data_IF_088857095267
#
_entry.id   IF_088857095267
#
_cell.length_a   1.000
_cell.length_b   1.000
_cell.length_c   1.000
_cell.angle_alpha   90.00
_cell.angle_beta   90.00
_cell.angle_gamma   90.00
#
_symmetry.space_group_name_H-M   'P 1'
#
loop_
_entity.id
_entity.type
_entity.pdbx_description
1 polymer ?
#
# COMPACT_ATOMS: atom_id res chain seq x y z
N UNK A 1 6.89 8.79 4.02
CA UNK A 1 6.54 9.80 5.32
C UNK A 1 6.17 11.15 5.00
N UNK A 2 5.79 12.04 5.53
CA UNK A 2 5.57 13.41 5.12
C UNK A 2 4.15 13.66 4.92
N UNK A 3 4.09 15.24 4.46
CA UNK A 3 3.00 16.08 4.15
C UNK A 3 1.89 15.11 3.04
N UNK A 4 2.41 14.20 1.67
CA UNK A 4 1.91 13.80 0.94
C UNK A 4 0.84 12.23 1.41
N UNK A 5 1.40 11.76 2.52
CA UNK A 5 0.69 10.55 3.22
C UNK A 5 -0.53 11.30 4.39
N UNK A 6 -0.39 12.23 4.88
CA UNK A 6 -1.10 12.69 5.37
C UNK A 6 -2.19 13.68 4.76
N UNK A 7 -2.34 13.90 3.70
CA UNK A 7 -3.18 14.42 2.58
C UNK A 7 -3.85 13.31 2.30
N UNK A 8 -3.32 12.30 1.64
CA UNK A 8 -3.91 10.94 1.39
C UNK A 8 -4.91 11.06 2.51
N UNK A 9 -4.56 10.63 3.77
CA UNK A 9 -5.53 10.47 5.30
C UNK A 9 -6.38 11.27 4.83
N UNK A 10 -6.09 12.16 4.88
CA UNK A 10 -7.31 13.77 4.88
C UNK A 10 -8.13 13.67 3.74
N UNK A 11 -7.85 12.82 3.03
CA UNK A 11 -8.80 12.51 1.64
C UNK A 11 -9.90 11.31 1.89
N UNK A 12 -9.48 9.79 2.44
CA UNK A 12 -9.70 9.18 3.21
C UNK A 12 -10.84 9.21 4.73
N UNK A 13 -10.44 10.19 5.58
CA UNK A 13 -11.23 10.80 6.13
C UNK A 13 -12.21 11.16 5.97
N UNK A 14 -12.90 11.35 4.72
CA UNK A 14 -14.02 12.32 4.21
C UNK A 14 -15.17 11.00 4.51
N UNK A 15 -14.68 9.76 3.82
CA UNK A 15 -15.63 8.67 4.40
C UNK A 15 -15.89 8.13 5.59
N UNK A 16 -14.58 7.85 6.30
CA UNK A 16 -14.51 7.23 7.70
C UNK A 16 -13.99 7.79 8.53
N UNK A 17 -14.04 8.14 9.27
CA UNK A 17 -13.47 8.36 10.58
C UNK A 17 -12.01 8.12 11.25
N UNK A 18 -11.34 8.63 10.29
CA UNK A 18 -9.61 8.09 10.45
C UNK A 18 -8.94 8.31 11.38
N UNK A 19 -8.37 7.38 12.72
CA UNK A 19 -7.47 8.52 13.56
C UNK A 19 -5.97 8.56 13.03
N UNK A 20 -5.52 9.68 13.15
CA UNK A 20 -3.94 10.07 12.27
C UNK A 20 -2.59 9.73 13.78
N UNK A 21 -2.01 8.51 13.56
CA UNK A 21 -1.30 8.13 14.51
C UNK A 21 0.00 8.84 14.18
N UNK A 22 0.87 8.67 15.25
CA UNK A 22 2.31 9.56 14.79
C UNK A 22 3.20 8.59 16.00
N UNK A 23 4.44 8.34 14.84
CA UNK A 23 5.48 7.40 15.57
C UNK A 23 6.67 7.93 15.40
N UNK A 24 7.42 9.00 16.39
CA UNK A 24 8.52 9.81 16.50
C UNK A 24 9.84 9.26 15.47
N UNK A 25 10.22 10.11 14.72
CA UNK A 25 11.78 9.74 14.23
C UNK A 25 12.64 9.15 15.17
N UNK A 26 13.61 8.23 14.71
CA UNK A 26 14.67 8.12 15.80
C UNK A 26 14.16 6.71 16.65
N UNK A 27 12.17 6.55 16.75
CA UNK A 27 11.54 5.61 18.17
C UNK A 27 12.13 4.37 17.46
N UNK A 28 12.71 3.29 18.12
CA UNK A 28 12.92 1.85 18.04
C UNK A 28 11.36 0.72 18.05
N UNK A 29 11.23 0.39 16.43
CA UNK A 29 10.60 -0.51 16.73
C UNK A 29 11.17 -1.52 16.14
N UNK A 30 10.79 -2.75 17.27
CA UNK A 30 11.53 -3.81 16.67
C UNK A 30 13.05 -3.70 16.56
N UNK A 31 13.56 -4.22 15.89
CA UNK A 31 15.21 -4.36 15.18
C UNK A 31 15.37 -3.29 14.48
N UNK A 32 14.06 -2.25 13.72
CA UNK A 32 13.96 -1.12 13.07
C UNK A 32 14.09 0.15 13.82
N UNK A 33 13.87 1.19 13.38
CA UNK A 33 14.24 2.77 13.76
C UNK A 33 13.31 3.69 12.75
N UNK A 34 12.66 3.90 13.23
CA UNK A 34 11.56 4.82 12.82
C UNK A 34 12.59 6.12 11.78
N UNK A 35 12.57 6.35 10.80
CA UNK A 35 13.22 6.73 9.53
C UNK A 35 13.09 8.59 9.96
N UNK A 36 13.69 9.84 9.40
CA UNK A 36 13.38 10.95 9.05
C UNK A 36 12.04 11.06 8.08
N UNK A 37 11.41 12.05 8.51
CA UNK A 37 10.41 12.37 7.91
C UNK A 37 11.17 13.18 6.54
N UNK A 38 10.49 12.55 5.38
CA UNK A 38 10.51 12.83 4.36
C UNK A 38 9.60 14.12 3.35
N UNK A 39 9.96 15.15 2.92
CA UNK A 39 9.40 16.26 2.20
C UNK A 39 9.64 16.36 0.72
N UNK A 40 8.94 16.92 0.02
CA UNK A 40 9.46 16.84 -1.65
C UNK A 40 8.02 18.32 -2.08
N UNK A 41 8.48 19.71 -2.09
CA UNK A 41 8.31 20.86 -2.68
C UNK A 41 8.06 20.76 -4.00
N UNK A 42 9.14 20.47 -4.89
CA UNK A 42 9.30 20.81 -6.00
C UNK A 42 10.64 20.12 -6.53
N UNK A 43 10.23 19.52 -7.79
CA UNK A 43 12.00 19.23 -8.16
C UNK A 43 11.03 19.31 -9.98
N UNK A 44 12.18 19.42 -10.81
CA UNK A 44 12.38 19.62 -12.71
C UNK A 44 14.32 19.55 -12.80
N UNK A 45 14.28 19.45 -14.03
CA UNK A 45 15.29 19.17 -15.10
C UNK A 45 15.09 20.23 -16.19
N UNK A 46 15.87 20.79 -16.30
CA UNK A 46 15.56 22.10 -17.46
C UNK A 46 17.09 22.07 -18.59
N UNK A 47 16.72 21.75 -19.32
CA UNK A 47 17.75 22.15 -20.25
C UNK A 47 18.38 23.13 -20.67
N UNK A 48 19.58 23.68 -21.58
CA UNK A 48 20.46 24.19 -21.98
C UNK A 48 19.45 25.99 -22.29
N UNK A 49 18.28 25.99 -22.81
CA UNK A 49 17.16 26.80 -23.62
C UNK A 49 16.35 27.07 -22.38
N UNK A 50 16.32 26.36 -21.04
CA UNK A 50 14.99 26.63 -19.95
C UNK A 50 13.99 25.77 -20.13
N UNK A 51 13.78 24.97 -21.33
CA UNK A 51 12.71 24.39 -21.00
C UNK A 51 12.62 22.77 -19.76
N UNK A 52 11.84 22.69 -19.21
CA UNK A 52 11.49 21.52 -17.85
C UNK A 52 11.32 20.43 -19.18
N UNK A 53 12.13 19.46 -19.04
CA UNK A 53 12.29 18.21 -19.79
C UNK A 53 11.91 17.16 -18.61
N UNK A 54 12.07 17.38 -17.67
CA UNK A 54 11.39 16.48 -16.03
C UNK A 54 10.43 17.97 -15.38
N UNK A 55 9.17 17.38 -15.10
CA UNK A 55 8.86 18.22 -14.21
C UNK A 55 7.58 17.38 -13.15
N UNK A 56 7.98 17.41 -12.19
CA UNK A 56 7.39 17.38 -10.81
C UNK A 56 6.17 17.45 -10.76
N UNK A 57 5.65 18.55 -11.15
CA UNK A 57 4.34 19.35 -10.94
C UNK A 57 3.22 18.64 -12.03
N UNK A 58 3.86 17.93 -12.87
CA UNK A 58 3.67 17.35 -13.99
C UNK A 58 3.23 15.68 -13.48
N UNK A 59 4.35 15.20 -13.19
CA UNK A 59 3.62 13.96 -12.30
C UNK A 59 4.70 13.73 -11.42
N UNK A 60 4.46 13.17 -10.14
CA UNK A 60 5.35 13.19 -9.00
C UNK A 60 5.93 11.87 -9.01
N UNK A 61 5.39 11.23 -9.90
CA UNK A 61 6.40 9.62 -10.15
C UNK A 61 8.22 10.22 -11.17
N UNK A 62 8.01 11.75 -11.63
CA UNK A 62 9.37 12.16 -12.43
C UNK A 62 10.57 12.31 -11.32
N UNK A 63 10.22 11.48 -10.04
CA UNK A 63 11.59 12.17 -8.86
C UNK A 63 11.51 10.62 -8.54
N UNK A 64 12.64 10.24 -8.40
CA UNK A 64 13.63 9.01 -7.50
C UNK A 64 12.82 9.27 -5.79
N UNK A 65 11.73 8.66 -5.18
CA UNK A 65 11.15 8.66 -4.11
C UNK A 65 12.53 8.74 -2.96
N UNK A 66 11.96 9.39 -2.25
CA UNK A 66 13.05 9.59 -0.70
C UNK A 66 14.36 10.72 -1.56
N UNK A 67 14.86 11.12 -2.66
CA UNK A 67 15.81 11.92 -2.70
C UNK A 67 15.82 13.10 -2.01
N UNK A 68 17.24 12.69 -1.96
CA UNK A 68 17.92 13.99 -1.22
C UNK A 68 17.67 15.23 -1.88
N UNK A 69 17.90 16.42 -1.25
CA UNK A 69 17.82 18.13 -2.35
C UNK A 69 18.94 17.97 -3.11
N UNK A 70 19.20 18.48 -4.09
CA UNK A 70 20.05 19.20 -4.94
C UNK A 70 19.88 19.96 -5.68
N UNK A 71 20.28 20.90 -5.73
CA UNK A 71 20.29 22.57 -7.03
C UNK A 71 21.93 22.39 -7.73
N UNK A 72 21.71 22.11 -9.02
CA UNK A 72 23.19 21.72 -9.70
C UNK A 72 22.87 22.09 -11.09
N UNK A 73 24.07 23.02 -12.17
CA UNK A 73 24.67 22.68 -12.92
C UNK A 73 25.22 21.20 -13.50
N UNK A 74 24.47 20.54 -13.88
CA UNK A 74 25.75 19.16 -14.72
C UNK A 74 25.09 19.17 -16.32
N UNK A 75 26.77 18.40 -16.91
CA UNK A 75 26.60 17.80 -18.20
C UNK A 75 25.68 16.65 -18.13
N UNK A 76 25.33 16.57 -19.82
CA UNK A 76 24.26 14.97 -19.91
C UNK A 76 24.61 13.82 -19.09
N UNK A 77 26.48 13.31 -19.65
CA UNK A 77 26.67 12.85 -19.06
C UNK A 77 26.74 12.57 -17.81
N UNK A 78 26.51 12.97 -16.87
CA UNK A 78 26.09 13.08 -14.90
C UNK A 78 25.27 12.70 -14.84
N UNK A 79 23.78 13.70 -15.62
CA UNK A 79 22.78 13.15 -15.62
C UNK A 79 22.03 12.10 -15.97
N UNK A 80 22.26 11.73 -16.85
CA UNK A 80 22.15 9.92 -17.64
C UNK A 80 22.51 8.75 -16.11
N UNK A 81 23.40 9.23 -15.28
CA UNK A 81 23.55 8.75 -14.21
C UNK A 81 22.39 8.49 -13.19
N UNK A 82 21.63 9.42 -13.11
CA UNK A 82 20.39 9.80 -11.93
C UNK A 82 19.36 9.55 -12.76
N UNK A 83 19.21 9.09 -14.18
CA UNK A 83 17.70 8.85 -14.80
C UNK A 83 17.63 7.59 -14.71
N UNK A 84 16.20 7.06 -14.07
CA UNK A 84 15.94 5.94 -14.37
C UNK A 84 14.77 5.69 -15.48
N UNK A 85 14.82 4.76 -16.34
CA UNK A 85 13.80 4.47 -17.54
C UNK A 85 13.92 3.13 -17.78
N UNK A 86 12.53 2.55 -18.22
CA UNK A 86 12.13 1.38 -18.93
C UNK A 86 12.75 1.15 -20.73
N UNK A 87 13.31 0.15 -21.09
CA UNK A 87 13.70 0.16 -22.31
C UNK A 87 12.13 -0.60 -23.11
N UNK A 88 12.25 -1.26 -22.25
CA UNK A 88 11.04 -2.99 -23.02
C UNK A 88 9.37 -2.13 -22.71
N UNK A 89 9.85 -1.07 -21.80
CA UNK A 89 8.37 -0.16 -21.88
C UNK A 89 8.19 1.09 -22.10
N UNK A 90 9.21 1.48 -23.17
CA UNK A 90 9.92 2.87 -23.55
C UNK A 90 8.85 4.04 -23.42
N UNK A 91 7.48 3.93 -23.12
CA UNK A 91 6.67 5.10 -22.94
C UNK A 91 6.46 5.32 -21.76
N UNK A 92 6.27 4.25 -20.47
CA UNK A 92 5.94 4.66 -19.08
C UNK A 92 7.05 5.28 -18.28
N UNK A 93 6.75 5.91 -17.52
CA UNK A 93 7.81 6.58 -16.50
C UNK A 93 7.58 5.49 -14.97
N UNK A 94 8.73 4.93 -14.82
CA UNK A 94 8.77 3.76 -13.83
C UNK A 94 8.91 4.60 -12.05
N UNK A 95 8.32 3.67 -11.36
CA UNK A 95 8.52 4.48 -10.03
C UNK A 95 10.05 3.74 -9.64
N UNK A 96 10.56 4.41 -8.62
CA UNK A 96 11.69 3.95 -8.02
C UNK A 96 11.92 4.78 -7.04
N UNK A 97 12.32 4.03 -5.79
CA UNK A 97 12.54 5.08 -4.31
C UNK A 97 13.67 4.82 -3.90
N UNK A 98 14.64 5.55 -2.92
CA UNK A 98 16.18 5.55 -2.48
C UNK A 98 15.92 5.39 -1.25
N UNK A 99 15.04 4.55 -0.45
CA UNK A 99 14.27 4.26 0.57
C UNK A 99 15.31 4.34 2.06
N UNK A 100 16.32 3.54 1.69
CA UNK A 100 17.54 3.57 2.76
C UNK A 100 18.77 4.16 2.43
N UNK A 101 18.53 4.53 1.52
CA UNK A 101 20.24 5.22 0.39
C UNK A 101 20.31 6.91 0.61
N UNK A 102 21.18 7.33 1.34
CA UNK A 102 21.01 8.97 0.19
C UNK A 102 21.68 9.24 -1.05
N UNK A 103 20.29 8.87 -1.43
CA UNK A 103 20.78 9.33 -3.13
C UNK A 103 19.40 10.34 -3.67
N UNK A 104 19.97 10.81 -5.04
CA UNK A 104 18.69 11.77 -5.40
C UNK A 104 18.47 11.17 -7.14
N UNK A 105 17.67 11.31 -7.97
CA UNK A 105 17.57 11.32 -9.16
C UNK A 105 15.93 11.84 -9.71
N UNK A 106 15.90 11.25 -11.21
CA UNK A 106 14.64 11.37 -11.55
C UNK A 106 14.53 9.88 -12.39
N UNK A 107 12.78 10.40 -12.27
CA UNK A 107 12.20 8.80 -13.53
C UNK A 107 11.66 9.74 -14.57
N UNK A 108 12.04 9.17 -16.01
CA UNK A 108 11.28 9.40 -17.04
C UNK A 108 11.05 8.33 -18.54
N UNK A 109 10.16 8.39 -19.06
CA UNK A 109 9.85 7.63 -20.53
C UNK A 109 11.23 7.50 -20.76
N UNK A 110 11.48 6.33 -21.31
CA UNK A 110 12.76 5.98 -22.30
C UNK A 110 12.80 6.69 -23.82
N UNK A 111 11.81 7.22 -24.24
CA UNK A 111 11.49 7.94 -24.96
C UNK A 111 11.80 9.08 -25.14
N UNK A 112 11.34 9.85 -23.94
CA UNK A 112 11.79 11.28 -23.65
C UNK A 112 13.71 11.16 -23.59
N UNK A 113 13.99 10.29 -22.74
CA UNK A 113 15.32 10.22 -22.33
C UNK A 113 16.23 9.74 -23.62
N UNK A 114 16.19 9.41 -24.57
CA UNK A 114 16.53 9.29 -26.18
C UNK A 114 16.75 10.53 -26.72
N UNK A 115 16.10 11.81 -26.91
CA UNK A 115 15.45 13.06 -26.80
C UNK A 115 16.44 13.98 -26.53
N UNK A 116 17.37 13.48 -25.44
CA UNK A 116 17.71 14.35 -24.69
C UNK A 116 19.07 14.99 -25.01
N UNK A 117 19.51 15.72 -25.29
CA UNK A 117 20.62 16.98 -25.96
C UNK A 117 21.77 16.78 -25.42
N UNK A 118 23.26 16.66 -26.23
CA UNK A 118 24.24 16.97 -25.50
C UNK A 118 24.00 18.42 -24.88
N UNK A 119 24.88 18.76 -23.86
CA UNK A 119 24.99 19.87 -23.03
C UNK A 119 24.51 20.13 -21.57
N UNK A 120 24.58 21.44 -21.09
CA UNK A 120 24.14 21.41 -19.36
C UNK A 120 22.53 21.49 -19.20
N UNK A 121 22.67 21.17 -17.99
CA UNK A 121 21.07 20.60 -17.40
C UNK A 121 21.24 21.16 -16.40
N UNK A 122 19.92 22.31 -15.76
CA UNK A 122 19.78 22.89 -14.10
C UNK A 122 19.08 21.49 -13.67
N UNK A 123 19.44 20.90 -12.96
CA UNK A 123 18.81 19.90 -11.86
C UNK A 123 18.42 20.81 -10.20
N UNK A 124 16.92 20.71 -9.90
CA UNK A 124 16.96 20.40 -9.19
C UNK A 124 15.42 19.76 -8.34
N UNK A 125 16.12 19.41 -6.99
CA UNK A 125 15.11 18.51 -5.98
C UNK A 125 15.05 19.70 -4.98
N UNK A 126 13.92 20.11 -4.49
CA UNK A 126 13.23 20.65 -3.15
C UNK A 126 13.25 19.91 -2.19
N UNK A 127 14.06 19.09 -1.56
CA UNK A 127 13.39 17.72 -0.78
C UNK A 127 14.04 18.07 0.76
N UNK A 128 13.61 17.98 1.70
CA UNK A 128 14.26 17.89 3.20
C UNK A 128 13.50 16.57 3.96
N UNK A 129 15.06 16.43 4.65
CA UNK A 129 14.98 14.87 5.82
C UNK A 129 14.70 15.75 6.61
N UNK A 130 14.02 15.78 7.82
CA UNK A 130 13.86 16.41 9.38
C UNK A 130 13.55 15.33 10.26
N UNK A 131 13.64 15.74 11.65
CA UNK A 131 12.77 14.84 12.90
C UNK A 131 11.54 15.39 12.84
N UNK A 132 10.15 14.17 12.30
CA UNK A 132 9.52 14.50 12.29
C UNK A 132 8.62 13.31 13.07
N UNK A 133 7.69 12.57 12.19
CA UNK A 133 7.42 11.50 12.90
C UNK A 133 6.48 10.16 11.10
N UNK A 134 6.51 8.94 11.66
CA UNK A 134 6.21 8.46 10.72
C UNK A 134 4.49 8.59 11.03
N UNK A 135 3.65 8.73 10.03
CA UNK A 135 2.34 9.16 9.85
C UNK A 135 1.68 7.06 9.83
N UNK A 136 0.29 6.84 10.47
CA UNK A 136 -0.52 5.94 9.88
C UNK A 136 -1.94 6.23 10.02
N UNK A 137 -2.69 6.24 9.31
CA UNK A 137 -4.32 5.82 9.32
C UNK A 137 -5.07 4.56 10.35
N UNK A 138 -5.46 5.15 11.64
CA UNK A 138 -6.14 3.89 11.93
C UNK A 138 -7.66 4.28 12.32
N UNK A 139 -8.60 2.74 11.64
CA UNK A 139 -10.22 3.05 12.32
C UNK A 139 -10.55 1.90 12.80
N UNK A 140 -11.28 2.21 13.79
CA UNK A 140 -11.83 0.74 14.61
C UNK A 140 -13.41 0.86 14.79
N UNK A 141 -13.75 -0.04 14.79
CA UNK A 141 -15.51 -0.31 14.85
C UNK A 141 -15.59 -1.04 16.03
N UNK A 142 -16.18 -0.92 17.16
CA UNK A 142 -15.87 -1.81 18.08
C UNK A 142 -17.63 -2.38 17.62
N UNK A 143 -17.06 -3.85 18.55
CA UNK A 143 -18.54 -4.69 17.82
C UNK A 143 -18.65 -5.07 19.41
N UNK A 144 -19.44 -6.29 19.40
CA UNK A 144 -19.63 -7.13 20.68
C UNK A 144 -18.67 -7.67 21.28
N UNK A 145 -18.10 -8.10 20.51
CA UNK A 145 -16.67 -8.96 21.37
C UNK A 145 -15.24 -8.00 21.18
N UNK A 146 -14.28 -8.38 22.33
CA UNK A 146 -12.91 -7.43 21.74
C UNK A 146 -12.62 -8.51 21.02
N UNK A 147 -12.71 -9.49 20.76
CA UNK A 147 -11.76 -10.02 19.57
C UNK A 147 -11.92 -9.34 17.85
N UNK A 148 -10.76 -9.06 17.57
CA UNK A 148 -10.56 -8.09 16.53
C UNK A 148 -10.34 -8.74 15.09
N UNK A 149 -11.01 -8.39 14.17
CA UNK A 149 -10.27 -8.71 12.17
C UNK A 149 -9.50 -7.03 12.07
N UNK A 150 -8.35 -7.90 11.82
CA UNK A 150 -7.50 -6.86 10.89
C UNK A 150 -7.91 -6.68 9.47
N UNK A 151 -7.78 -5.35 8.91
CA UNK A 151 -7.71 -5.03 7.52
C UNK A 151 -6.69 -3.91 7.16
N UNK A 152 -5.59 -4.29 6.55
CA UNK A 152 -4.66 -3.68 6.34
C UNK A 152 -4.47 -3.34 4.93
N UNK A 153 -4.53 -1.74 4.28
CA UNK A 153 -3.90 -1.62 2.80
C UNK A 153 -2.40 -0.24 2.97
N UNK A 154 -1.47 -0.93 2.26
CA UNK A 154 -0.77 0.15 2.72
C UNK A 154 -1.04 1.58 1.67
N UNK A 155 -0.46 2.13 1.95
CA UNK A 155 -0.29 3.63 1.23
C UNK A 155 0.90 4.97 1.43
N UNK A 156 1.91 4.15 0.41
CA UNK A 156 3.21 4.73 0.41
C UNK A 156 3.87 4.82 -0.91
N UNK A 157 2.85 4.32 -1.87
CA UNK A 157 3.32 4.97 -3.34
C UNK A 157 2.98 5.88 -3.78
N UNK A 158 3.65 7.03 -4.62
CA UNK A 158 2.89 8.27 -5.09
C UNK A 158 1.55 7.29 -6.75
N UNK A 159 0.60 8.28 -6.40
CA UNK A 159 0.16 8.00 -8.16
C UNK A 159 -0.45 6.59 -8.58
N UNK A 160 0.05 5.75 -7.96
CA UNK A 160 -0.39 4.13 -8.08
C UNK A 160 -1.45 3.90 -7.71
N UNK A 161 -2.37 3.53 -9.08
CA UNK A 161 -3.68 3.13 -8.46
C UNK A 161 -4.33 1.85 -8.24
N UNK A 162 -3.31 0.91 -9.02
CA UNK A 162 -3.79 -0.21 -8.44
C UNK A 162 -2.81 -0.45 -7.35
N UNK A 163 -1.57 -0.22 -6.80
CA UNK A 163 -0.60 -0.22 -6.07
C UNK A 163 -0.33 0.94 -5.20
N UNK A 164 -1.31 1.62 -4.65
CA UNK A 164 -2.21 0.36 -3.98
C UNK A 164 -4.04 1.67 -3.39
N UNK A 165 -3.97 2.56 -4.54
CA UNK A 165 -5.48 3.23 -4.23
C UNK A 165 -6.65 2.10 -4.42
N UNK A 166 -6.46 1.29 -4.63
CA UNK A 166 -7.44 0.29 -5.33
C UNK A 166 -7.91 -0.55 -3.68
N UNK A 167 -7.17 -0.75 -3.05
CA UNK A 167 -7.18 -1.49 -2.04
C UNK A 167 -7.38 -0.82 -0.54
N UNK A 168 -6.81 0.49 -0.62
CA UNK A 168 -7.10 1.90 0.21
C UNK A 168 -8.73 2.00 0.02
N UNK A 169 -9.24 2.44 -1.17
CA UNK A 169 -10.39 2.95 -1.88
C UNK A 169 -11.75 1.71 -1.37
N UNK A 170 -11.45 0.25 -1.25
CA UNK A 170 -12.52 -0.90 -0.91
C UNK A 170 -11.60 -1.01 0.66
N UNK A 171 -11.07 -0.68 1.28
CA UNK A 171 -11.32 -0.85 2.44
C UNK A 171 -11.80 0.70 2.89
N UNK A 172 -11.70 1.53 2.87
CA UNK A 172 -12.75 2.75 3.29
C UNK A 172 -14.40 2.61 3.16
N UNK A 173 -14.36 1.91 1.92
CA UNK A 173 -15.86 0.89 1.23
C UNK A 173 -16.31 0.09 2.70
N UNK A 174 -15.51 -0.90 2.94
CA UNK A 174 -15.73 -2.09 3.83
C UNK A 174 -16.25 -1.35 5.23
N UNK A 175 -14.85 -0.59 5.70
CA UNK A 175 -15.19 0.51 7.12
C UNK A 175 -16.63 1.22 6.77
N UNK A 176 -16.74 1.93 5.84
CA UNK A 176 -17.76 2.69 5.53
C UNK A 176 -19.68 1.65 5.63
N UNK A 177 -19.74 0.60 5.47
CA UNK A 177 -20.61 -0.22 5.24
C UNK A 177 -20.60 -1.02 6.88
N UNK A 178 -19.51 -1.65 7.34
CA UNK A 178 -19.65 -2.57 8.65
C UNK A 178 -20.22 -1.72 9.68
N UNK A 179 -19.89 -0.64 9.76
CA UNK A 179 -19.86 0.80 10.28
C UNK A 179 -21.50 0.78 10.94
N UNK A 180 -22.31 0.50 9.67
CA UNK A 180 -23.57 0.52 9.74
C UNK A 180 -24.37 -0.06 10.26
N UNK A 181 -23.67 -1.92 10.79
CA UNK A 181 -24.61 -2.96 10.93
C UNK A 181 -24.13 -3.17 12.40
N UNK A 182 -24.71 -4.13 12.97
CA UNK A 182 -24.00 -4.42 14.77
C UNK A 182 -23.37 -5.72 14.40
N UNK A 183 -22.36 -6.08 14.47
CA UNK A 183 -21.08 -7.15 13.99
C UNK A 183 -20.86 -7.81 15.94
N UNK A 184 -20.51 -8.83 15.21
CA UNK A 184 -19.57 -9.60 16.11
C UNK A 184 -17.86 -8.98 16.79
N UNK A 185 -17.43 -9.32 15.88
CA UNK A 185 -16.01 -9.05 15.63
C UNK A 185 -16.22 -7.40 15.77
N UNK A 186 -14.85 -6.96 16.38
CA UNK A 186 -14.21 -5.36 15.97
C UNK A 186 -13.73 -5.20 15.25
N UNK A 187 -13.74 -4.50 14.33
CA UNK A 187 -13.19 -4.34 13.05
C UNK A 187 -11.91 -3.08 13.21
N UNK A 188 -10.60 -3.63 12.58
CA UNK A 188 -9.05 -2.92 12.89
C UNK A 188 -8.77 -2.64 11.10
N UNK A 189 -8.77 -1.23 10.66
CA UNK A 189 -8.49 -0.89 9.81
C UNK A 189 -6.91 0.10 9.93
N UNK A 190 -5.89 -0.47 9.00
CA UNK A 190 -4.61 0.43 9.23
C UNK A 190 -4.48 0.35 7.63
N UNK A 191 -4.77 2.39 7.57
CA UNK A 191 -3.92 2.56 6.30
C UNK A 191 -2.34 3.05 6.55
N UNK A 192 -1.26 1.97 5.93
CA UNK A 192 -0.08 2.70 6.50
C UNK A 192 0.90 2.52 5.41
N UNK A 193 2.32 3.03 5.79
CA UNK A 193 3.37 2.75 4.60
C UNK A 193 3.83 1.48 4.91
N UNK A 194 3.85 0.83 3.77
CA UNK A 194 4.69 -0.58 3.98
C UNK A 194 5.59 -0.71 3.34
N UNK A 195 6.07 -1.28 4.72
CA UNK A 195 6.33 -2.74 5.37
C UNK A 195 6.53 -1.56 6.77
N UNK A 196 6.68 -0.60 6.62
CA UNK A 196 7.89 0.43 8.22
C UNK A 196 6.49 0.36 8.93
N UNK A 197 5.40 0.99 8.12
CA UNK A 197 4.03 1.25 8.91
C UNK A 197 3.62 -0.07 9.66
N UNK A 198 3.05 -1.21 9.28
CA UNK A 198 3.26 -2.49 10.17
C UNK A 198 3.77 -2.70 11.15
N UNK A 199 4.97 -2.51 10.48
CA UNK A 199 6.25 -2.64 12.19
C UNK A 199 6.10 -1.80 13.18
N UNK A 200 5.85 -0.38 12.74
CA UNK A 200 5.77 0.52 13.89
C UNK A 200 4.29 -0.03 14.80
N UNK A 201 3.15 -0.38 13.91
CA UNK A 201 1.90 -0.60 14.75
C UNK A 201 2.17 -1.37 15.64
N UNK A 202 2.60 -2.68 14.97
CA UNK A 202 2.90 -3.95 15.58
C UNK A 202 3.26 -3.68 17.44
N UNK A 203 4.87 -2.98 16.82
CA UNK A 203 5.48 -2.48 18.17
C UNK A 203 5.14 -1.84 19.32
N UNK A 204 4.06 -0.79 18.67
CA UNK A 204 3.57 0.10 19.36
C UNK A 204 1.85 -0.24 19.98
N UNK A 205 1.54 -1.44 19.44
CA UNK A 205 0.36 -1.75 20.05
C UNK A 205 0.52 -3.96 20.36
N UNK A 206 2.17 -4.00 21.05
CA UNK A 206 1.75 -5.67 21.30
C UNK A 206 0.73 -6.09 22.12
N UNK A 207 0.11 -5.31 22.93
CA UNK A 207 -0.88 -5.83 24.14
C UNK A 207 -2.47 -5.89 23.31
N UNK A 208 -2.16 -5.06 22.28
CA UNK A 208 -3.65 -5.68 21.84
C UNK A 208 -3.15 -6.90 20.90
N UNK A 209 -2.10 -7.35 19.98
CA UNK A 209 -2.15 -8.44 19.28
C UNK A 209 -3.12 -9.93 19.26
N UNK A 210 -3.28 -10.41 20.81
CA UNK A 210 -4.00 -11.34 21.20
C UNK A 210 -5.37 -10.74 20.92
N UNK A 211 -6.05 -9.79 20.89
CA UNK A 211 -7.24 -9.82 20.46
C UNK A 211 -7.65 -10.04 18.48
N UNK A 212 -6.52 -10.03 18.06
CA UNK A 212 -6.47 -10.62 16.67
C UNK A 212 -6.65 -11.45 16.53
N UNK A 213 -8.06 -12.21 15.45
CA UNK A 213 -8.13 -13.49 15.34
C UNK A 213 -8.04 -13.73 14.08
N UNK A 214 -7.54 -12.67 13.35
CA UNK A 214 -7.62 -12.87 11.74
C UNK A 214 -7.44 -11.36 11.31
N UNK A 215 -7.30 -11.31 9.95
CA UNK A 215 -6.66 -10.57 9.23
C UNK A 215 -6.57 -10.82 7.78
N UNK A 216 -6.86 -9.41 7.18
CA UNK A 216 -6.91 -9.12 5.69
C UNK A 216 -5.87 -8.21 5.32
N UNK A 217 -4.87 -7.99 4.65
CA UNK A 217 -4.14 -7.03 3.49
C UNK A 217 -4.66 -7.18 2.01
N UNK A 218 -4.67 -6.02 1.84
CA UNK A 218 -5.74 -5.59 0.55
C UNK A 218 -4.40 -4.87 -0.17
N UNK A 219 -4.53 -5.36 -1.58
CA UNK A 219 -3.07 -5.30 -2.56
C UNK A 219 -3.58 -5.37 -3.64
N UNK A 220 -3.59 -4.37 -4.65
CA UNK A 220 -3.69 -4.73 -6.17
C UNK A 220 -4.81 -5.52 -6.55
N UNK A 221 -6.10 -4.90 -6.18
CA UNK A 221 -7.56 -5.68 -5.98
C UNK A 221 -7.83 -4.60 -7.40
N UNK A 222 -7.41 -4.00 -8.03
CA UNK A 222 -8.72 -2.77 -8.97
C UNK A 222 -8.37 -3.55 -10.59
N UNK A 223 -7.23 -4.22 -10.64
CA UNK A 223 -7.73 -4.87 -12.18
C UNK A 223 -8.24 -6.01 -13.04
N UNK A 224 -8.06 -6.05 -14.04
CA UNK A 224 -8.91 -6.97 -14.38
C UNK A 224 -8.26 -8.67 -14.54
N UNK A 225 -7.46 -8.79 -13.84
CA UNK A 225 -6.83 -10.16 -13.88
C UNK A 225 -7.72 -10.86 -12.42
N UNK A 226 -8.01 -11.93 -12.42
CA UNK A 226 -8.17 -13.10 -11.61
C UNK A 226 -7.70 -13.34 -10.19
N UNK A 227 -8.65 -13.41 -9.39
CA UNK A 227 -8.72 -13.07 -7.69
C UNK A 227 -7.68 -13.92 -7.37
N UNK A 228 -6.16 -13.01 -6.54
CA UNK A 228 -5.86 -14.57 -5.92
C UNK A 228 -6.09 -14.19 -4.59
N UNK A 229 -5.46 -15.66 -3.59
CA UNK A 229 -5.73 -14.85 -2.14
C UNK A 229 -4.43 -15.89 -1.22
N UNK A 230 -3.48 -15.08 -0.71
CA UNK A 230 -2.31 -15.71 -0.29
C UNK A 230 -2.59 -15.99 1.02
N UNK A 231 -2.87 -17.31 1.59
CA UNK A 231 -2.95 -17.97 2.56
C UNK A 231 -1.79 -17.33 4.11
N UNK A 232 -2.85 -16.55 5.01
CA UNK A 232 -1.99 -16.50 6.17
C UNK A 232 -0.62 -17.56 6.30
N UNK A 233 0.27 -17.50 7.22
CA UNK A 233 1.34 -18.55 7.57
C UNK A 233 0.69 -19.66 8.23
N UNK A 234 -0.24 -19.89 9.07
CA UNK A 234 -0.57 -21.08 9.17
C UNK A 234 -1.40 -21.86 7.90
N UNK A 235 -2.48 -21.14 7.12
CA UNK A 235 -3.43 -21.39 6.27
C UNK A 235 -4.32 -21.86 6.33
N UNK A 236 -4.45 -21.85 7.63
CA UNK A 236 -5.90 -22.41 8.25
C UNK A 236 -6.67 -21.47 9.47
N UNK A 237 -6.84 -20.25 9.60
CA UNK A 237 -6.82 -19.41 9.99
C UNK A 237 -8.62 -19.16 10.01
N UNK A 238 -9.37 -18.14 10.58
CA UNK A 238 -10.57 -18.08 10.98
C UNK A 238 -11.08 -17.49 8.93
N UNK A 239 -10.29 -16.65 8.94
CA UNK A 239 -10.29 -16.05 7.70
C UNK A 239 -9.78 -16.08 6.70
N UNK A 240 -8.90 -17.23 6.54
CA UNK A 240 -8.59 -18.10 5.37
C UNK A 240 -9.93 -19.04 5.10
N UNK A 241 -10.13 -19.43 6.28
CA UNK A 241 -11.81 -20.44 6.22
C UNK A 241 -12.63 -19.73 5.59
N UNK A 242 -13.02 -18.52 5.57
CA UNK A 242 -14.13 -18.21 5.44
C UNK A 242 -13.80 -17.60 3.76
N UNK A 243 -12.61 -16.94 3.41
CA UNK A 243 -12.23 -16.41 2.00
C UNK A 243 -12.48 -17.89 1.29
N UNK A 244 -11.56 -18.72 1.94
CA UNK A 244 -11.98 -20.08 0.53
C UNK A 244 -12.91 -20.59 0.86
N UNK A 245 -13.84 -20.51 1.07
CA UNK A 245 -15.08 -21.02 1.52
C UNK A 245 -16.27 -20.19 0.10
N UNK A 246 -15.73 -18.98 0.05
CA UNK A 246 -16.11 -17.80 -0.60
C UNK A 246 -15.90 -17.88 -2.07
N UNK A 247 -14.05 -18.33 -2.21
CA UNK A 247 -13.92 -18.51 -3.48
C UNK A 247 -14.62 -19.89 -4.16
N UNK A 248 -14.35 -20.52 -3.47
CA UNK A 248 -14.79 -22.13 -4.21
C UNK A 248 -15.98 -21.94 -4.81
N UNK A 249 -17.17 -21.42 -3.98
CA UNK A 249 -18.32 -21.09 -3.88
C UNK A 249 -18.77 -20.23 -5.28
N UNK A 250 -17.75 -19.14 -5.30
CA UNK A 250 -18.41 -17.70 -5.99
C UNK A 250 -17.42 -17.56 -7.45
N UNK A 251 -16.25 -17.66 -7.50
CA UNK A 251 -14.99 -17.49 -8.06
C UNK A 251 -14.23 -18.58 -9.07
N UNK A 252 -14.58 -19.39 -9.69
CA UNK A 252 -14.00 -20.58 -9.99
C UNK A 252 -12.80 -20.31 -10.26
N UNK A 253 -12.29 -19.34 -10.96
CA UNK A 253 -11.36 -18.65 -11.55
C UNK A 253 -9.92 -18.38 -10.77
N UNK A 254 -10.51 -18.25 -9.48
CA UNK A 254 -9.41 -17.78 -8.14
C UNK A 254 -8.53 -18.77 -8.23
N UNK A 255 -6.95 -18.14 -7.81
CA UNK A 255 -6.37 -18.70 -7.14
C UNK A 255 -5.99 -18.62 -5.93
N UNK A 256 -5.46 -19.09 -4.90
CA UNK A 256 -4.96 -19.81 -3.63
C UNK A 256 -3.50 -19.97 -3.70
N UNK A 257 -2.88 -19.20 -3.15
CA UNK A 257 -0.98 -19.29 -3.00
C UNK A 257 -0.95 -19.08 -1.40
N UNK A 258 0.18 -20.36 -0.90
CA UNK A 258 0.32 -20.69 0.40
C UNK A 258 1.52 -19.73 0.51
N UNK A 259 1.57 -19.74 2.01
CA UNK A 259 2.14 -18.32 2.29
C UNK A 259 4.06 -18.58 2.05
N UNK A 260 4.34 -17.64 1.60
CA UNK A 260 5.64 -17.19 1.37
C UNK A 260 6.46 -15.73 2.25
N UNK A 261 7.77 -15.70 2.86
CA UNK A 261 7.78 -14.32 3.43
C UNK A 261 8.22 -13.68 2.82
N UNK A 262 7.71 -12.94 1.73
CA UNK A 262 7.63 -12.16 0.26
C UNK A 262 6.62 -11.90 0.20
N UNK A 263 6.35 -10.48 0.22
CA UNK A 263 4.90 -9.51 0.11
C UNK A 263 4.73 -8.54 0.62
N UNK A 264 3.47 -8.28 0.58
CA UNK A 264 3.27 -6.84 1.08
C UNK A 264 3.05 -6.99 2.91
N UNK A 265 2.33 -6.40 3.67
CA UNK A 265 2.29 -6.05 5.24
C UNK A 265 2.27 -7.93 5.65
N UNK A 266 1.07 -8.53 4.97
CA UNK A 266 0.76 -10.00 5.87
C UNK A 266 2.13 -10.61 5.80
N UNK A 267 3.33 -10.47 5.64
CA UNK A 267 4.52 -10.95 6.17
C UNK A 267 5.35 -10.73 7.35
N UNK A 268 5.01 -8.87 7.52
CA UNK A 268 5.30 -8.67 8.69
C UNK A 268 4.08 -9.06 10.24
N UNK A 269 2.73 -9.47 9.97
CA UNK A 269 1.53 -9.92 10.77
C UNK A 269 2.22 -11.42 10.87
N UNK A 270 2.27 -12.28 10.13
CA UNK A 270 2.64 -13.25 9.84
C UNK A 270 3.97 -13.60 10.35
N UNK A 271 4.98 -12.85 10.80
CA UNK A 271 6.14 -13.15 10.90
C UNK A 271 6.45 -14.17 12.62
N UNK A 272 7.03 -14.70 12.72
CA UNK A 272 7.52 -16.35 13.97
C UNK A 272 7.01 -15.72 14.93
N UNK A 273 7.70 -14.21 15.24
CA UNK A 273 7.65 -13.35 16.73
C UNK A 273 5.93 -12.86 17.09
N UNK A 274 5.15 -12.76 16.04
CA UNK A 274 3.76 -12.45 16.34
C UNK A 274 2.76 -13.30 15.75
N UNK A 275 2.93 -13.76 14.70
CA UNK A 275 2.21 -15.10 13.90
C UNK A 275 1.07 -14.66 14.38
N UNK A 276 0.32 -13.91 14.09
CA UNK A 276 -0.91 -13.36 13.47
C UNK A 276 -1.87 -14.20 12.18
N UNK A 277 -2.60 -14.82 12.04
CA UNK A 277 -3.30 -15.27 11.12
C UNK A 277 -4.06 -14.22 10.29
N UNK A 278 -3.53 -13.54 8.99
CA UNK A 278 -3.43 -12.49 8.24
C UNK A 278 -3.18 -12.92 6.58
N UNK A 279 -4.09 -13.08 5.69
CA UNK A 279 -3.93 -13.45 4.72
C UNK A 279 -3.78 -11.88 3.53
N UNK A 280 -3.34 -12.17 2.67
CA UNK A 280 -3.17 -11.08 1.21
C UNK A 280 -4.28 -11.27 0.27
N UNK A 281 -5.20 -10.25 0.07
CA UNK A 281 -6.26 -10.19 -1.31
C UNK A 281 -5.90 -9.80 -2.22
N UNK A 282 -5.53 -9.82 -3.55
CA UNK A 282 -4.76 -9.42 -4.43
C UNK A 282 -6.09 -9.44 -5.82
N UNK A 283 -5.62 -9.58 -7.00
CA UNK A 283 -5.92 -9.27 -8.34
C UNK A 283 -5.11 -9.82 -8.56
N UNK A 284 -4.25 -9.40 -9.90
CA UNK A 284 -2.93 -10.85 -10.49
C UNK A 284 -1.92 -9.56 -9.39
N UNK A 285 -1.15 -10.85 -8.99
CA UNK A 285 0.12 -10.27 -8.01
C UNK A 285 0.86 -9.65 -8.40
N UNK A 286 1.25 -8.93 -7.57
CA UNK A 286 2.84 -7.84 -7.69
C UNK A 286 3.76 -8.41 -8.69
N UNK A 287 4.54 -7.41 -9.33
CA UNK A 287 5.15 -8.13 -10.51
C UNK A 287 5.15 -9.21 -11.80
N UNK A 288 3.22 -9.28 -11.60
CA UNK A 288 3.00 -10.11 -12.72
C UNK A 288 1.94 -9.23 -13.44
N UNK A 289 1.96 -7.93 -13.49
CA UNK A 289 1.12 -7.03 -14.44
C UNK A 289 2.95 -6.12 -14.97
N UNK A 290 2.32 -6.10 -16.34
CA UNK A 290 3.30 -5.05 -16.67
C UNK A 290 3.53 -3.81 -15.95
N UNK A 291 2.42 -3.06 -15.79
CA UNK A 291 1.96 -2.03 -15.08
C UNK A 291 2.25 -1.49 -14.09
N UNK A 292 2.87 -2.60 -13.31
CA UNK A 292 3.42 -2.55 -12.01
C UNK A 292 4.50 -1.19 -11.61
N UNK A 293 4.69 -0.61 -10.91
CA UNK A 293 5.36 0.45 -10.33
C UNK A 293 5.91 1.19 -11.51
N UNK A 294 4.96 1.54 -12.56
CA UNK A 294 4.95 2.72 -13.77
C UNK A 294 3.51 3.33 -13.66
N UNK A 295 3.92 4.50 -14.79
CA UNK A 295 2.91 5.53 -14.76
C UNK A 295 1.54 5.10 -15.66
N UNK A 296 1.32 3.66 -15.75
CA UNK A 296 0.40 3.01 -16.64
C UNK A 296 -0.30 2.34 -15.68
N UNK A 297 0.20 2.34 -14.24
CA UNK A 297 -0.41 1.85 -12.78
C UNK A 297 -1.77 2.84 -12.82
N UNK A 298 -2.66 3.08 -13.81
CA UNK A 298 -3.36 4.61 -13.39
C UNK A 298 -5.16 4.27 -13.39
N UNK A 299 -5.46 5.22 -13.88
CA UNK A 299 -7.11 5.14 -13.67
C UNK A 299 -7.58 4.25 -14.68
N UNK A 300 -7.13 4.15 -15.93
CA UNK A 300 -7.55 3.54 -17.26
C UNK A 300 -7.18 2.42 -16.80
N UNK A 301 -6.26 2.08 -15.73
CA UNK A 301 -5.78 0.52 -15.58
C UNK A 301 -6.64 -0.05 -14.94
N UNK A 302 -7.35 0.19 -13.40
CA UNK A 302 -8.05 -0.27 -13.00
C UNK A 302 -9.33 -0.05 -13.19
N UNK A 303 -10.62 -0.98 -12.95
CA UNK A 303 -11.79 -1.03 -13.14
C UNK A 303 -12.82 -1.08 -12.39
N UNK A 304 -14.00 -0.62 -12.23
CA UNK A 304 -15.16 -0.62 -11.13
C UNK A 304 -15.59 -1.69 -11.38
N UNK A 305 -15.79 -2.58 -12.25
CA UNK A 305 -16.32 -4.30 -11.59
C UNK A 305 -15.52 -4.68 -11.20
N UNK A 306 -14.11 -4.75 -11.08
CA UNK A 306 -12.98 -5.57 -10.49
C UNK A 306 -13.08 -5.05 -8.73
N UNK A 307 -12.97 -3.91 -8.78
CA UNK A 307 -13.08 -3.21 -7.47
C UNK A 307 -14.61 -3.49 -6.65
N UNK A 308 -15.51 -3.73 -7.61
CA UNK A 308 -16.68 -4.25 -6.74
C UNK A 308 -16.73 -5.63 -6.58
N UNK A 309 -16.20 -6.62 -7.69
CA UNK A 309 -16.45 -8.10 -7.26
C UNK A 309 -15.31 -8.48 -6.53
N UNK A 310 -13.95 -7.62 -5.92
CA UNK A 310 -13.04 -7.69 -4.86
C UNK A 310 -13.81 -6.94 -3.47
N UNK A 311 -14.50 -6.55 -3.52
CA UNK A 311 -15.33 -5.80 -2.48
C UNK A 311 -16.49 -6.68 -2.11
N UNK A 312 -17.35 -7.60 -3.31
CA UNK A 312 -18.24 -8.23 -2.35
C UNK A 312 -17.34 -9.54 -2.16
N UNK A 313 -16.56 -9.69 -2.55
CA UNK A 313 -15.69 -10.96 -2.18
C UNK A 313 -15.47 -10.83 -0.55
N UNK A 314 -14.97 -9.35 -0.31
CA UNK A 314 -14.46 -9.58 1.02
C UNK A 314 -15.69 -9.49 1.68
N UNK A 315 -16.84 -8.36 1.59
CA UNK A 315 -17.85 -8.53 2.15
C UNK A 315 -18.52 -9.33 2.59
N UNK A 316 -18.61 -10.49 1.51
CA UNK A 316 -19.02 -11.99 2.16
C UNK A 316 -18.43 -12.88 2.91
N UNK A 317 -16.93 -12.85 2.72
CA UNK A 317 -16.24 -13.12 4.01
C UNK A 317 -16.34 -12.91 4.95
N UNK A 318 -16.44 -11.46 5.49
CA UNK A 318 -16.98 -10.63 7.05
C UNK A 318 -18.15 -11.68 6.92
N UNK A 319 -18.88 -11.26 6.19
CA UNK A 319 -20.56 -12.11 6.74
C UNK A 319 -20.61 -13.50 6.70
N UNK A 320 -19.97 -14.11 6.39
CA UNK A 320 -19.35 -15.98 6.91
C UNK A 320 -19.03 -15.98 8.26
N UNK A 321 -17.71 -14.73 8.99
CA UNK A 321 -17.66 -14.83 9.85
C UNK A 321 -18.50 -14.02 11.16
N UNK A 322 -19.17 -13.27 10.60
CA UNK A 322 -20.47 -12.32 11.25
C UNK A 322 -21.07 -13.48 11.85
N UNK A 323 -21.89 -14.43 11.13
CA UNK A 323 -22.67 -15.86 11.18
C UNK A 323 -22.68 -16.81 11.60
N UNK A 324 -21.02 -17.00 11.78
CA UNK A 324 -20.24 -18.57 11.94
C UNK A 324 -20.94 -18.60 13.38
N UNK A 325 -21.74 -19.20 13.69
CA UNK A 325 -22.21 -19.87 15.24
C UNK A 325 -22.01 -20.97 15.56
N UNK A 326 -22.03 -21.07 16.90
CA UNK A 326 -21.76 -22.68 17.17
C UNK A 326 -23.29 -22.46 18.07
N UNK A 327 -24.35 -23.54 17.49
CA UNK A 327 -25.04 -23.97 18.05
C UNK A 327 -25.47 -25.19 18.88
N UNK A 328 -26.04 -24.80 20.18
CA UNK A 328 -26.23 -26.00 21.00
C UNK A 328 -27.60 -26.31 20.64
N UNK A 329 -27.81 -27.85 20.58
CA UNK A 329 -29.56 -28.15 20.85
C UNK A 329 -29.36 -28.42 22.19
N UNK A 330 -30.81 -27.42 22.59
CA UNK A 330 -30.90 -27.82 24.16
C UNK A 330 -32.14 -28.49 24.16
N UNK A 331 -33.03 -29.13 23.21
CA UNK A 331 -33.86 -30.79 23.23
C UNK A 331 -33.12 -31.48 22.93
N UNK A 332 -32.58 -32.56 23.18
CA UNK A 332 -32.22 -33.87 23.31
C UNK A 332 -32.31 -34.75 22.52
N UNK A 333 -33.86 -34.56 22.69
CA UNK A 333 -35.14 -35.73 22.37
C UNK A 333 -35.64 -35.58 20.82
#
# INVERSE_FOLDING_TARGET
TGKGFRDTINIISKYISIELKEVPSGTKAFDWVIPKEWNINDAYVKDSDGNKVIDFKKSNLHVLNYSAPIKAKIPLSELKKHIHTLSDRSKWVPYRTSYYEENWGFCMSHEDFLKLKEGEYEVMIDSSFSQGVLNYGEYFIEGESKDEILISAHSCHPSLCNDNLSGIAVAAIIGRELRKIKTKYSYRFLFIPGSIGSIAWLSQNEGKIANIKGGLVLSGIGDSGNIHYKKSRKGDGLLDKAILHILKQNQKDAKVIDFSPFGYDERQYCSPGINLDVGCFMRTPYDQYPEYHTSADNLDFIKADSLADSLSVCMSAFGVLEHNNIYLNLSPK
#
